data_IF_871752885208
#
_entry.id   IF_871752885208
#
_cell.length_a   1.000
_cell.length_b   1.000
_cell.length_c   1.000
_cell.angle_alpha   90.00
_cell.angle_beta   90.00
_cell.angle_gamma   90.00
#
_symmetry.space_group_name_H-M   'P 1'
#
loop_
_entity.id
_entity.type
_entity.pdbx_description
1 polymer ?
#
# COMPACT_ATOMS: atom_id res chain seq x y z
N UNK A 1 -8.64 8.74 -2.10
CA UNK A 1 -8.78 7.77 -0.69
C UNK A 1 -7.59 6.39 -1.43
N UNK A 2 -6.72 5.87 0.07
CA UNK A 2 -6.54 4.36 -0.42
C UNK A 2 -7.06 3.50 0.53
N UNK A 3 -6.76 2.02 0.49
CA UNK A 3 -7.37 0.80 1.26
C UNK A 3 -6.34 0.22 1.17
N UNK A 4 -5.28 -0.24 2.34
CA UNK A 4 -4.27 -1.31 2.05
C UNK A 4 -3.89 -2.10 3.68
N UNK A 5 -3.41 -3.23 3.49
CA UNK A 5 -3.34 -3.99 4.41
C UNK A 5 -2.26 -3.68 5.34
N UNK A 6 -2.69 -3.34 6.69
CA UNK A 6 -1.92 -2.78 7.78
C UNK A 6 -0.39 -2.94 8.00
N UNK A 7 0.17 -3.82 7.51
CA UNK A 7 1.82 -4.30 7.12
C UNK A 7 2.16 -3.87 5.97
N UNK A 8 0.93 -2.62 4.71
CA UNK A 8 1.97 -2.81 3.62
C UNK A 8 2.05 -1.09 3.63
N UNK A 9 3.14 -0.70 3.22
CA UNK A 9 3.23 0.51 2.96
C UNK A 9 1.78 1.25 2.06
N UNK A 10 1.40 2.31 2.50
CA UNK A 10 0.31 2.91 1.38
C UNK A 10 1.04 3.69 -0.03
N UNK A 11 0.69 3.34 -0.74
CA UNK A 11 1.27 3.58 -2.29
C UNK A 11 -0.03 4.70 -3.21
N UNK A 12 -0.06 5.37 -2.74
CA UNK A 12 -1.33 6.24 -3.07
C UNK A 12 -1.27 6.49 -4.87
N UNK A 13 -0.08 6.44 -5.21
CA UNK A 13 0.41 6.34 -6.82
C UNK A 13 -0.39 5.32 -7.64
N UNK A 14 -0.15 4.18 -7.09
CA UNK A 14 -0.65 2.66 -8.07
C UNK A 14 -2.22 2.55 -7.68
N UNK A 15 -2.34 2.32 -6.17
CA UNK A 15 -3.83 2.01 -5.14
C UNK A 15 -4.44 3.23 -4.94
N UNK A 16 -5.45 3.40 -6.05
CA UNK A 16 -6.53 4.83 -4.97
C UNK A 16 -8.19 4.80 -5.54
N UNK A 17 -8.82 5.41 -4.78
CA UNK A 17 -9.95 5.94 -4.64
C UNK A 17 -9.73 7.28 -5.01
N UNK A 18 -10.97 8.00 -5.91
CA UNK A 18 -10.78 9.61 -6.12
C UNK A 18 -12.30 9.98 -6.11
N UNK A 19 -12.04 10.80 -4.95
CA UNK A 19 -13.48 11.43 -4.52
C UNK A 19 -14.00 12.41 -5.00
N UNK A 20 -14.75 12.92 -5.86
CA UNK A 20 -14.82 13.92 -6.71
C UNK A 20 -15.47 15.33 -5.87
N UNK A 21 -15.59 16.39 -5.99
CA UNK A 21 -16.09 17.40 -5.32
C UNK A 21 -17.91 17.23 -5.23
N UNK A 22 -18.57 17.75 -4.62
CA UNK A 22 -20.07 17.77 -4.02
C UNK A 22 -20.33 16.27 -4.00
N UNK A 23 -20.05 15.54 -3.92
CA UNK A 23 -20.23 13.93 -4.32
C UNK A 23 -20.05 13.21 -2.98
N UNK A 24 -21.03 12.70 -2.32
CA UNK A 24 -20.76 11.78 -1.32
C UNK A 24 -20.44 10.05 -1.85
N UNK A 25 -19.68 9.35 -1.25
CA UNK A 25 -19.15 8.23 -1.79
C UNK A 25 -19.58 7.21 -0.60
N UNK A 26 -20.25 6.69 -0.88
CA UNK A 26 -20.20 5.05 0.23
C UNK A 26 -19.80 3.90 -0.34
N UNK A 27 -19.11 3.20 0.55
CA UNK A 27 -17.91 2.51 0.35
C UNK A 27 -18.02 1.46 1.27
N UNK A 28 -18.25 0.01 0.43
CA UNK A 28 -18.51 -0.80 1.70
C UNK A 28 -17.29 -1.91 1.10
N UNK A 29 -16.59 -2.18 2.28
CA UNK A 29 -15.62 -3.28 2.10
C UNK A 29 -15.61 -4.64 2.21
N UNK A 30 -15.61 -5.42 1.39
CA UNK A 30 -15.51 -6.95 0.97
C UNK A 30 -14.48 -7.22 0.99
N UNK A 31 -14.05 -8.14 2.53
CA UNK A 31 -12.51 -9.14 2.61
C UNK A 31 -12.45 -10.21 1.86
N UNK A 32 -11.79 -10.58 0.58
CA UNK A 32 -11.33 -11.74 0.15
C UNK A 32 -10.02 -12.48 0.56
N UNK A 33 -10.13 -13.68 1.06
CA UNK A 33 -8.86 -14.24 1.86
C UNK A 33 -8.59 -15.83 1.47
N UNK A 34 -7.86 -16.08 1.01
CA UNK A 34 -7.18 -17.09 0.83
C UNK A 34 -5.91 -17.96 1.68
N UNK A 35 -6.54 -18.57 2.26
CA UNK A 35 -5.30 -19.38 3.38
C UNK A 35 -4.93 -20.74 3.22
N UNK A 36 -3.65 -20.90 3.79
CA UNK A 36 -3.07 -21.93 3.18
C UNK A 36 -3.18 -23.01 4.28
N UNK A 37 -3.48 -24.05 3.67
CA UNK A 37 -3.34 -25.18 4.75
C UNK A 37 -1.90 -25.47 5.61
N UNK A 38 -2.43 -26.13 6.64
CA UNK A 38 -1.41 -26.46 7.95
C UNK A 38 -0.27 -27.71 7.35
N UNK A 39 -0.34 -28.70 6.36
CA UNK A 39 0.47 -29.30 5.83
C UNK A 39 1.39 -28.73 5.05
N UNK A 40 0.75 -27.06 3.69
CA UNK A 40 1.51 -26.76 3.11
C UNK A 40 2.68 -25.94 3.70
N UNK A 41 1.94 -25.26 4.73
CA UNK A 41 2.97 -24.62 6.08
C UNK A 41 4.39 -25.29 5.81
N UNK A 42 4.22 -26.85 6.49
CA UNK A 42 5.81 -27.14 6.56
C UNK A 42 6.62 -27.83 5.25
N UNK A 43 5.74 -26.98 4.29
CA UNK A 43 6.75 -27.53 2.95
C UNK A 43 7.77 -26.39 2.80
N UNK A 44 9.52 -26.85 2.66
CA UNK A 44 10.79 -25.68 2.22
C UNK A 44 9.34 -25.08 1.23
N UNK A 45 10.07 -23.47 1.58
CA UNK A 45 9.58 -21.97 0.72
C UNK A 45 9.83 -22.24 -0.78
N UNK A 46 11.13 -22.31 -0.94
CA UNK A 46 11.58 -22.40 -2.48
C UNK A 46 10.51 -24.13 -3.08
N UNK A 47 10.06 -25.12 -2.33
CA UNK A 47 9.45 -25.77 -3.11
C UNK A 47 7.73 -25.51 -3.40
N UNK A 48 7.28 -24.75 -2.72
CA UNK A 48 6.05 -24.36 -2.53
C UNK A 48 6.15 -22.96 -2.95
N UNK A 49 7.13 -22.43 -3.47
CA UNK A 49 7.32 -21.25 -4.45
C UNK A 49 6.39 -19.97 -3.80
N UNK A 50 5.77 -19.83 -2.30
CA UNK A 50 5.74 -18.75 -1.91
C UNK A 50 6.40 -18.63 0.05
N UNK A 51 6.18 -17.55 0.24
CA UNK A 51 6.68 -17.66 1.78
C UNK A 51 5.69 -17.21 2.65
N UNK A 52 5.57 -17.80 3.86
CA UNK A 52 4.86 -17.44 5.18
C UNK A 52 5.53 -15.82 5.38
N UNK A 53 4.75 -15.10 5.91
CA UNK A 53 4.61 -13.69 6.70
C UNK A 53 6.17 -13.67 7.10
N UNK A 54 6.72 -14.96 8.37
CA UNK A 54 7.80 -15.00 8.88
C UNK A 54 8.97 -16.01 8.85
N UNK A 55 8.95 -16.20 7.81
CA UNK A 55 9.68 -16.76 7.03
C UNK A 55 11.25 -16.05 6.72
N UNK A 56 10.87 -14.79 5.70
CA UNK A 56 11.87 -14.57 5.27
C UNK A 56 11.98 -12.98 6.23
N UNK A 57 12.81 -12.69 6.63
CA UNK A 57 13.44 -11.52 7.57
C UNK A 57 13.39 -10.04 6.08
N UNK A 58 12.99 -9.06 6.99
CA UNK A 58 13.13 -7.62 5.67
C UNK A 58 13.59 -6.65 6.73
N UNK A 59 14.89 -5.97 6.45
CA UNK A 59 15.65 -4.64 6.86
C UNK A 59 15.04 -4.38 7.63
N UNK A 60 13.63 -3.30 7.04
CA UNK A 60 13.20 -2.32 7.22
C UNK A 60 11.93 -2.63 7.38
N UNK A 61 11.24 -3.99 7.26
CA UNK A 61 9.15 -3.86 7.45
C UNK A 61 10.01 -5.17 8.07
N UNK A 62 8.73 -5.76 9.78
CA UNK A 62 8.64 -6.84 10.03
C UNK A 62 7.99 -8.08 10.01
N UNK A 63 7.20 -7.36 8.88
CA UNK A 63 6.18 -8.78 8.43
C UNK A 63 6.74 -8.89 6.97
N UNK A 64 6.54 -10.22 6.32
CA UNK A 64 6.73 -9.92 4.98
C UNK A 64 5.71 -10.35 4.28
N UNK A 65 5.58 -9.04 2.96
CA UNK A 65 4.96 -9.55 2.17
C UNK A 65 5.81 -8.83 0.61
N UNK A 66 5.32 -9.05 -0.52
CA UNK A 66 5.61 -9.51 -1.70
C UNK A 66 6.15 -7.92 -1.92
N UNK A 67 5.57 -6.78 -1.52
CA UNK A 67 5.25 -5.52 -1.91
C UNK A 67 6.10 -4.99 -1.02
N UNK A 68 6.43 -5.33 0.55
CA UNK A 68 7.57 -4.99 1.38
C UNK A 68 8.95 -5.36 0.96
N UNK A 69 9.35 -6.52 0.27
CA UNK A 69 10.52 -6.57 -0.19
C UNK A 69 10.91 -6.28 -1.22
N UNK A 70 9.98 -5.75 -2.03
CA UNK A 70 10.15 -4.93 -3.65
C UNK A 70 10.99 -3.81 -3.28
N UNK A 71 10.05 -3.14 -2.35
CA UNK A 71 10.18 -2.05 -1.83
C UNK A 71 11.70 -1.82 -1.53
N UNK A 72 12.07 -2.62 -0.37
CA UNK A 72 13.77 -2.45 0.15
C UNK A 72 14.65 -3.37 -0.87
N UNK A 73 14.08 -3.96 -1.98
CA UNK A 73 15.42 -4.20 -3.21
C UNK A 73 15.24 -2.90 -3.91
N UNK A 74 14.32 -2.27 -4.38
CA UNK A 74 14.17 -1.15 -4.96
C UNK A 74 14.82 -0.45 -3.96
N UNK A 75 14.99 0.35 -2.90
CA UNK A 75 15.51 0.82 -2.04
C UNK A 75 16.80 0.89 -1.69
N UNK A 76 17.48 -0.42 -1.71
CA UNK A 76 18.80 -0.82 -1.68
C UNK A 76 19.37 -0.36 -2.91
N UNK A 77 18.59 -1.47 -4.10
CA UNK A 77 19.26 -0.39 -5.61
C UNK A 77 19.80 0.59 -5.77
N UNK A 78 18.85 1.85 -5.35
CA UNK A 78 18.71 3.16 -5.70
C UNK A 78 19.58 3.76 -4.68
N UNK A 79 19.62 3.19 -3.47
CA UNK A 79 21.04 4.02 -2.38
C UNK A 79 22.23 3.48 -3.12
N UNK A 80 22.81 2.20 -3.49
CA UNK A 80 23.47 1.42 -3.98
C UNK A 80 23.89 2.78 -5.41
N UNK A 81 22.71 3.01 -6.18
CA UNK A 81 23.42 3.27 -7.42
C UNK A 81 23.21 4.68 -7.31
N UNK A 82 22.54 5.82 -6.53
CA UNK A 82 22.18 7.15 -6.41
C UNK A 82 22.52 7.49 -5.20
N UNK A 83 23.32 6.82 -4.44
CA UNK A 83 23.96 7.31 -2.98
C UNK A 83 22.52 7.73 -2.39
N UNK A 84 21.14 7.92 -2.50
CA UNK A 84 20.00 8.21 -1.66
C UNK A 84 18.85 7.53 -1.90
N UNK A 85 17.70 8.10 -1.28
CA UNK A 85 16.38 7.02 -0.80
C UNK A 85 14.93 8.36 -1.35
N UNK A 86 14.46 7.89 -1.77
CA UNK A 86 13.09 8.80 -1.75
C UNK A 86 12.58 9.12 -0.85
N UNK A 87 11.25 9.95 -0.53
CA UNK A 87 10.92 10.18 0.64
C UNK A 87 9.85 8.49 1.11
N UNK A 88 9.66 8.23 0.13
CA UNK A 88 8.30 6.94 0.33
C UNK A 88 9.11 5.97 0.59
N UNK A 89 10.55 5.74 0.27
CA UNK A 89 11.54 4.50 0.24
C UNK A 89 11.67 4.52 2.08
N UNK A 90 11.75 3.05 2.66
CA UNK A 90 12.11 2.83 3.38
C UNK A 90 13.94 3.57 4.00
N UNK A 91 14.03 3.49 5.00
CA UNK A 91 15.59 4.23 5.63
C UNK A 91 16.34 4.06 6.47
N UNK A 92 17.11 4.24 6.92
CA UNK A 92 17.86 4.22 8.65
C UNK A 92 18.08 6.55 8.39
N UNK A 93 17.91 6.86 9.38
CA UNK A 93 17.50 7.75 9.95
C UNK A 93 18.90 8.79 9.39
N UNK A 94 19.84 8.28 9.31
CA UNK A 94 21.11 9.24 8.54
C UNK A 94 21.21 8.94 6.90
N UNK A 95 20.67 8.07 6.30
CA UNK A 95 20.46 8.15 4.96
C UNK A 95 19.83 9.22 4.11
N UNK A 96 20.30 9.83 3.35
CA UNK A 96 20.05 11.13 2.93
C UNK A 96 18.75 10.81 1.78
N UNK A 97 17.65 11.71 1.57
CA UNK A 97 16.69 11.76 0.79
C UNK A 97 17.48 12.25 -0.58
N UNK A 98 17.03 11.89 -1.32
CA UNK A 98 17.54 12.17 -3.06
C UNK A 98 16.37 13.60 -2.95
N UNK A 99 16.92 14.28 -4.10
CA UNK A 99 16.68 16.24 -4.08
C UNK A 99 16.04 15.91 -5.48
N UNK A 100 16.07 17.42 -6.25
CA UNK A 100 15.45 17.52 -7.28
C UNK A 100 16.83 16.97 -8.65
N UNK A 101 17.84 17.04 -8.08
CA UNK A 101 19.04 16.66 -9.12
C UNK A 101 19.69 15.49 -9.20
N UNK A 102 18.58 14.58 -8.61
CA UNK A 102 18.65 13.03 -8.24
C UNK A 102 17.86 12.57 -9.03
N UNK A 103 16.60 13.00 -9.49
CA UNK A 103 15.76 12.68 -9.81
C UNK A 103 15.50 11.60 -11.24
N UNK A 104 17.01 12.20 -11.95
CA UNK A 104 17.28 11.34 -13.55
C UNK A 104 17.42 10.09 -13.36
N UNK A 105 18.76 9.98 -11.76
CA UNK A 105 19.22 8.92 -11.51
C UNK A 105 17.96 7.68 -10.90
N UNK A 106 17.40 8.54 -10.07
CA UNK A 106 16.68 7.81 -9.08
C UNK A 106 15.21 6.92 -10.59
N UNK A 107 15.18 7.85 -11.09
CA UNK A 107 14.17 7.37 -12.67
C UNK A 107 15.10 6.21 -13.50
N UNK A 108 16.27 5.94 -13.62
CA UNK A 108 17.23 5.37 -14.18
C UNK A 108 17.11 3.85 -12.93
N UNK A 109 17.50 4.15 -12.01
CA UNK A 109 17.09 3.20 -10.95
C UNK A 109 15.85 2.18 -10.83
N UNK A 110 14.80 3.24 -10.88
CA UNK A 110 13.22 2.20 -11.47
C UNK A 110 13.63 1.40 -12.48
N UNK A 111 13.67 2.25 -13.50
CA UNK A 111 13.55 1.39 -15.00
C UNK A 111 14.40 0.25 -15.21
N UNK A 112 16.03 0.29 -14.72
CA UNK A 112 17.34 -0.64 -14.67
C UNK A 112 16.40 -2.06 -13.67
N UNK A 113 15.63 -1.78 -12.47
CA UNK A 113 14.90 -3.27 -11.81
C UNK A 113 13.61 -3.18 -12.72
N UNK A 114 12.77 -2.69 -13.41
CA UNK A 114 12.49 -2.84 -14.50
C UNK A 114 12.58 -4.29 -15.11
N UNK A 115 13.82 -3.58 -15.87
CA UNK A 115 13.91 -4.93 -16.85
C UNK A 115 14.95 -5.81 -16.45
N UNK A 116 15.65 -5.56 -15.41
CA UNK A 116 15.72 -6.61 -15.08
C UNK A 116 15.07 -7.67 -14.88
N UNK A 117 14.10 -7.40 -13.56
CA UNK A 117 12.65 -8.44 -13.68
C UNK A 117 12.04 -8.80 -14.74
N UNK A 118 12.38 -8.20 -15.96
CA UNK A 118 11.51 -8.81 -17.31
C UNK A 118 12.78 -9.58 -18.09
N UNK A 119 13.94 -9.53 -17.45
CA UNK A 119 14.93 -10.44 -18.50
C UNK A 119 14.51 -11.31 -17.10
N UNK A 120 14.78 -11.15 -16.01
CA UNK A 120 15.26 -12.77 -15.04
C UNK A 120 13.48 -13.83 -15.36
N UNK A 121 12.94 -13.03 -15.78
CA UNK A 121 11.46 -14.22 -15.96
C UNK A 121 11.69 -14.85 -17.60
N UNK A 122 12.05 -13.40 -18.25
CA UNK A 122 12.65 -14.88 -19.35
C UNK A 122 13.71 -15.26 -19.75
N UNK A 123 14.60 -15.15 -18.49
CA UNK A 123 15.55 -16.43 -18.55
C UNK A 123 15.08 -17.54 -17.72
N UNK A 124 14.34 -17.31 -16.94
CA UNK A 124 13.74 -18.64 -16.26
C UNK A 124 13.05 -19.21 -17.13
N UNK A 125 12.47 -18.57 -18.34
CA UNK A 125 11.70 -19.66 -19.73
C UNK A 125 12.41 -20.09 -20.34
N UNK A 126 14.05 -19.86 -20.23
CA UNK A 126 14.84 -20.14 -20.94
C UNK A 126 15.44 -21.48 -20.18
N UNK A 127 15.52 -21.55 -18.85
CA UNK A 127 15.83 -22.62 -17.55
C UNK A 127 17.40 -22.33 -17.53
N UNK A 128 17.26 -20.65 -17.61
CA UNK A 128 18.94 -20.35 -16.82
C UNK A 128 18.93 -19.93 -15.62
N UNK A 129 19.30 -20.12 -14.62
CA UNK A 129 19.45 -19.19 -13.25
C UNK A 129 20.03 -18.53 -13.67
N UNK A 130 19.30 -17.31 -13.04
CA UNK A 130 19.75 -16.10 -12.54
C UNK A 130 20.33 -15.66 -11.31
N UNK A 131 21.15 -15.20 -11.21
CA UNK A 131 21.65 -15.03 -9.52
C UNK A 131 21.67 -13.81 -9.40
N UNK A 132 20.90 -12.68 -9.93
CA UNK A 132 20.76 -11.42 -9.47
C UNK A 132 19.04 -10.66 -10.01
N UNK A 133 17.98 -11.31 -8.87
CA UNK A 133 17.00 -11.38 -8.83
C UNK A 133 16.62 -11.12 -7.30
N UNK A 134 16.32 -9.91 -7.00
CA UNK A 134 15.08 -9.89 -5.61
C UNK A 134 14.45 -10.86 -5.52
N UNK A 135 14.75 -11.90 -4.42
CA UNK A 135 13.77 -13.03 -4.43
C UNK A 135 13.06 -12.87 -3.47
N UNK A 136 11.91 -12.41 -4.24
CA UNK A 136 10.37 -11.52 -3.61
C UNK A 136 9.30 -12.08 -3.84
N UNK A 137 9.28 -13.88 -3.64
CA UNK A 137 8.12 -14.62 -4.10
C UNK A 137 7.10 -14.11 -3.50
N UNK A 138 5.92 -14.74 -3.84
CA UNK A 138 4.37 -14.49 -3.30
C UNK A 138 4.28 -14.81 -1.92
N UNK A 139 3.27 -14.02 -1.39
CA UNK A 139 2.97 -14.61 0.10
C UNK A 139 1.71 -15.63 0.12
N UNK A 140 2.21 -16.58 1.03
CA UNK A 140 1.32 -18.13 0.11
C UNK A 140 -0.73 -18.01 0.73
N UNK A 141 -0.70 -17.11 2.12
CA UNK A 141 -2.20 -16.62 2.17
C UNK A 141 -2.25 -15.59 2.20
N UNK A 142 -3.31 -15.02 1.19
CA UNK A 142 -3.29 -13.65 0.61
C UNK A 142 -4.82 -12.89 1.50
N UNK A 143 -5.02 -11.79 1.84
CA UNK A 143 -6.12 -11.04 1.84
C UNK A 143 -6.06 -9.65 1.14
N UNK A 144 -7.07 -9.96 0.34
CA UNK A 144 -7.63 -8.64 -0.81
C UNK A 144 -9.04 -7.95 0.20
N UNK A 145 -8.41 -6.37 -0.25
CA UNK A 145 -9.83 -5.35 0.28
C UNK A 145 -10.64 -5.54 -1.46
N UNK A 146 -11.79 -5.61 -1.82
CA UNK A 146 -12.89 -5.43 -2.61
C UNK A 146 -13.69 -4.35 -2.35
N UNK A 147 -13.61 -3.19 -2.83
CA UNK A 147 -14.10 -2.14 -2.68
C UNK A 147 -15.67 -2.35 -3.60
N UNK A 148 -16.30 -1.73 -3.02
CA UNK A 148 -17.89 -1.78 -3.49
C UNK A 148 -18.60 -0.21 -3.32
N UNK A 149 -18.62 0.64 -4.44
CA UNK A 149 -18.98 1.78 -4.03
C UNK A 149 -20.19 2.17 -4.96
N UNK A 150 -20.94 3.09 -4.07
CA UNK A 150 -21.96 3.95 -4.83
C UNK A 150 -22.20 5.59 -4.57
N UNK A 151 -22.01 6.45 -5.68
CA UNK A 151 -22.01 7.50 -5.08
C UNK A 151 -23.42 8.76 -5.32
N UNK A 152 -23.34 9.68 -4.93
CA UNK A 152 -23.82 10.49 -4.51
C UNK A 152 -24.28 11.96 -4.67
N UNK A 153 -25.02 12.36 -5.42
CA UNK A 153 -24.70 14.26 -5.08
C UNK A 153 -24.80 14.37 -3.39
N UNK A 154 -23.93 15.44 -2.77
CA UNK A 154 -24.11 15.76 -1.67
C UNK A 154 -24.17 16.95 -1.46
N UNK A 155 -25.57 17.67 -0.99
CA UNK A 155 -25.63 19.24 -0.84
C UNK A 155 -25.19 19.49 0.39
N UNK A 156 -23.79 20.25 0.89
CA UNK A 156 -23.49 20.45 2.00
C UNK A 156 -23.62 21.11 2.84
N UNK A 157 -24.23 22.71 1.81
CA UNK A 157 -24.77 23.38 2.11
C UNK A 157 -25.97 23.45 2.75
N UNK A 158 -27.19 22.43 2.46
CA UNK A 158 -28.21 22.11 2.79
C UNK A 158 -28.13 21.61 4.10
N UNK A 159 -27.22 21.06 4.44
CA UNK A 159 -26.69 19.37 5.46
C UNK A 159 -26.49 20.57 6.83
N UNK A 160 -25.58 21.49 6.75
CA UNK A 160 -25.25 22.92 7.18
C UNK A 160 -25.90 23.45 7.74
N UNK A 161 -27.18 24.12 7.00
CA UNK A 161 -27.88 25.06 7.64
C UNK A 161 -29.21 23.97 8.20
N UNK A 162 -29.23 22.46 8.26
CA UNK A 162 -30.02 21.83 9.15
C UNK A 162 -29.28 21.41 10.60
N UNK A 163 -27.86 21.40 10.28
CA UNK A 163 -27.30 21.35 11.27
C UNK A 163 -27.50 22.75 12.55
N UNK A 164 -27.04 23.89 11.95
CA UNK A 164 -26.91 24.94 12.59
C UNK A 164 -28.85 25.42 13.20
N UNK A 165 -29.90 24.96 12.36
CA UNK A 165 -31.32 24.81 12.76
C UNK A 165 -31.50 23.72 14.10
N UNK A 166 -30.92 22.80 13.93
CA UNK A 166 -30.93 22.09 15.11
C UNK A 166 -30.69 21.98 16.35
N UNK A 167 -29.34 22.57 16.26
CA UNK A 167 -28.85 23.69 17.68
C UNK A 167 -29.56 24.49 17.77
N UNK A 168 -29.98 25.51 17.04
CA UNK A 168 -30.98 26.62 17.67
C UNK A 168 -32.14 26.34 18.95
N UNK A 169 -32.61 25.02 17.43
CA UNK A 169 -34.04 24.42 18.10
C UNK A 169 -33.31 23.73 19.54
N UNK A 170 -32.71 23.14 19.73
CA UNK A 170 -32.25 22.64 20.86
C UNK A 170 -31.81 23.91 22.13
N UNK A 171 -31.34 24.75 21.97
CA UNK A 171 -31.21 25.96 22.83
C UNK A 171 -32.50 26.52 22.61
N UNK A 172 -33.01 26.93 22.17
CA UNK A 172 -34.48 27.20 22.70
C UNK A 172 -35.49 26.14 23.63
N UNK A 173 -35.10 24.78 23.11
CA UNK A 173 -35.99 24.09 24.07
C UNK A 173 -35.27 24.19 25.62
N UNK A 174 -34.11 24.19 25.41
CA UNK A 174 -33.39 23.76 26.96
C UNK A 174 -34.33 25.58 27.60
N UNK A 175 -33.84 26.88 26.72
CA UNK A 175 -34.37 27.59 27.13
C UNK A 175 -35.78 27.66 27.51
N UNK A 176 -36.45 27.10 27.00
CA UNK A 176 -37.65 26.94 27.48
C UNK A 176 -37.80 26.02 28.85
N UNK A 177 -37.35 24.66 29.03
CA UNK A 177 -36.76 23.81 30.33
C UNK A 177 -36.78 24.42 31.53
N UNK A 178 -35.69 25.53 31.28
CA UNK A 178 -35.21 26.31 32.44
C UNK A 178 -36.09 27.37 32.53
N UNK A 179 -36.63 27.83 32.23
CA UNK A 179 -37.90 29.48 32.52
C UNK A 179 -39.20 28.92 32.71
N UNK A 180 -39.72 27.57 32.64
CA UNK A 180 -41.10 27.07 33.55
C UNK A 180 -41.01 26.64 34.89
#
# INVERSE_FOLDING_TARGET
>A
MEISHPSRVPRPKYDHIRIPLDQAIMATLILDMMSTSKAVKNYNPRRRNCYMPNERPLTYFKIYTQQNCKLECLTNYTLNKCGCTTAYMPRENITRICNGLDNHCVCLAEMDMLNASIDGHLLKLEGKQTSTECDCLPICSKMNYIIQSSQLNWNWAAEDSNYTKGYLDLFLLIGFVYNA
#
